data_IF_088470471099
#
_entry.id   IF_088470471099
#
_cell.length_a   1.000
_cell.length_b   1.000
_cell.length_c   1.000
_cell.angle_alpha   90.00
_cell.angle_beta   90.00
_cell.angle_gamma   90.00
#
_symmetry.space_group_name_H-M   'P 1'
#
loop_
_entity.id
_entity.type
_entity.pdbx_description
1 polymer ?
#
# COMPACT_ATOMS: atom_id res chain seq x y z
N UNK A 1 3.48 -8.00 19.36
CA UNK A 1 2.74 -8.99 19.00
C UNK A 1 3.84 -9.51 18.18
N UNK A 2 4.92 -8.92 17.47
CA UNK A 2 5.51 -9.17 16.24
C UNK A 2 6.35 -10.76 15.97
N UNK A 3 7.23 -11.09 17.04
CA UNK A 3 8.24 -12.31 17.46
C UNK A 3 7.16 -13.46 17.14
N UNK A 4 5.96 -13.68 17.97
CA UNK A 4 5.26 -14.90 17.53
C UNK A 4 4.63 -15.09 15.91
N UNK A 5 4.58 -13.90 15.10
CA UNK A 5 3.87 -13.87 13.78
C UNK A 5 4.87 -14.17 12.93
N UNK A 6 5.98 -13.54 13.42
CA UNK A 6 7.25 -13.87 12.09
C UNK A 6 8.08 -15.52 12.57
N UNK A 7 7.51 -15.97 13.91
CA UNK A 7 8.10 -17.56 13.69
C UNK A 7 6.94 -18.29 12.70
N UNK A 8 5.93 -17.77 13.33
CA UNK A 8 4.78 -18.66 12.26
C UNK A 8 4.95 -18.53 11.17
N UNK A 9 5.02 -17.49 10.60
CA UNK A 9 5.25 -17.15 8.98
C UNK A 9 6.56 -17.95 8.51
N UNK A 10 7.51 -17.95 8.89
CA UNK A 10 8.81 -18.62 8.93
C UNK A 10 8.68 -20.44 9.22
N UNK A 11 7.88 -20.42 9.92
CA UNK A 11 7.15 -22.06 10.20
C UNK A 11 6.05 -22.75 8.77
N UNK A 12 5.44 -21.59 8.47
CA UNK A 12 4.99 -21.97 7.41
C UNK A 12 5.30 -21.80 5.81
N UNK A 13 6.56 -21.26 5.58
CA UNK A 13 7.46 -21.00 4.49
C UNK A 13 8.12 -22.37 4.78
N UNK A 14 9.03 -23.08 5.61
CA UNK A 14 9.66 -24.23 5.78
C UNK A 14 8.26 -25.27 5.22
N UNK A 15 7.49 -25.08 5.73
CA UNK A 15 6.28 -26.55 5.55
C UNK A 15 5.85 -26.27 4.02
N UNK A 16 5.89 -25.10 3.26
CA UNK A 16 5.59 -25.18 2.05
C UNK A 16 7.12 -25.61 1.24
N UNK A 17 8.31 -25.24 1.50
CA UNK A 17 9.61 -25.61 1.27
C UNK A 17 9.39 -27.60 1.02
N UNK A 18 8.83 -28.48 2.21
CA UNK A 18 8.84 -29.44 2.73
C UNK A 18 8.11 -30.22 1.33
N UNK A 19 7.07 -29.74 1.00
CA UNK A 19 6.03 -29.68 -0.09
C UNK A 19 6.14 -29.75 -1.32
N UNK A 20 7.09 -28.66 -1.98
CA UNK A 20 7.44 -28.64 -3.14
C UNK A 20 8.67 -29.89 -3.53
N UNK A 21 9.60 -30.03 -2.22
CA UNK A 21 10.28 -31.17 -2.28
C UNK A 21 9.23 -32.61 -2.54
N UNK A 22 8.53 -32.68 -1.70
CA UNK A 22 7.78 -33.75 -2.03
C UNK A 22 7.50 -33.59 -3.99
N UNK A 23 6.54 -32.84 -4.08
CA UNK A 23 5.86 -32.88 -5.42
C UNK A 23 7.02 -32.72 -6.34
N UNK A 24 8.32 -32.85 -6.13
CA UNK A 24 9.31 -33.13 -6.89
C UNK A 24 9.85 -34.03 -6.65
N UNK A 25 9.60 -34.85 -6.03
CA UNK A 25 10.18 -36.35 -5.61
C UNK A 25 8.86 -37.00 -6.55
N UNK A 26 7.81 -37.31 -6.32
CA UNK A 26 6.46 -37.53 -6.56
C UNK A 26 6.39 -37.36 -8.37
N UNK A 27 6.95 -36.11 -8.86
CA UNK A 27 6.71 -35.95 -10.07
C UNK A 27 8.31 -36.64 -10.92
N UNK A 28 9.33 -36.93 -10.09
CA UNK A 28 9.95 -37.66 -10.84
C UNK A 28 9.83 -39.52 -10.78
N UNK A 29 9.36 -39.61 -9.10
CA UNK A 29 9.06 -40.92 -9.24
C UNK A 29 7.64 -41.46 -10.56
N UNK A 30 6.49 -40.58 -11.17
CA UNK A 30 5.20 -40.49 -11.55
C UNK A 30 6.01 -40.90 -13.09
N UNK A 31 6.92 -39.66 -13.24
CA UNK A 31 7.27 -39.53 -14.82
C UNK A 31 8.31 -41.04 -14.96
N UNK A 32 8.85 -41.13 -14.26
CA UNK A 32 10.28 -42.35 -14.67
C UNK A 32 8.89 -43.99 -14.43
N UNK A 33 7.98 -43.60 -13.56
CA UNK A 33 7.31 -45.34 -14.05
C UNK A 33 6.12 -45.03 -15.59
N UNK A 34 5.83 -43.94 -16.10
CA UNK A 34 5.11 -43.84 -17.42
C UNK A 34 6.00 -44.12 -18.57
N UNK A 35 7.51 -43.39 -17.81
CA UNK A 35 8.60 -43.48 -19.38
C UNK A 35 8.97 -45.00 -19.58
N UNK A 36 9.09 -46.02 -17.94
CA UNK A 36 9.47 -47.23 -18.17
C UNK A 36 8.28 -48.16 -18.77
N UNK A 37 6.98 -48.22 -18.66
CA UNK A 37 5.78 -48.71 -18.98
C UNK A 37 5.81 -47.94 -20.33
N UNK A 38 5.81 -47.07 -21.09
CA UNK A 38 6.32 -46.62 -22.24
C UNK A 38 6.97 -47.58 -23.17
N UNK A 39 8.58 -47.82 -22.54
CA UNK A 39 9.18 -48.26 -23.24
C UNK A 39 8.98 -49.62 -23.34
N UNK A 40 8.54 -49.99 -22.06
CA UNK A 40 8.19 -51.72 -22.23
C UNK A 40 6.80 -51.93 -23.49
N UNK A 41 6.25 -50.95 -23.62
CA UNK A 41 5.16 -51.07 -24.42
C UNK A 41 5.75 -50.99 -26.30
N UNK A 42 6.46 -49.77 -26.07
CA UNK A 42 7.43 -50.03 -27.40
C UNK A 42 7.90 -51.19 -27.91
N UNK A 43 8.78 -51.66 -27.13
CA UNK A 43 8.97 -53.11 -26.79
C UNK A 43 8.39 -53.92 -27.18
N UNK A 44 7.07 -53.96 -26.78
CA UNK A 44 6.03 -55.71 -27.14
C UNK A 44 5.71 -54.89 -28.82
N UNK A 45 5.31 -53.06 -29.28
CA UNK A 45 4.97 -53.41 -30.13
C UNK A 45 6.34 -53.98 -31.26
N UNK A 46 7.24 -53.29 -31.39
CA UNK A 46 8.38 -53.67 -32.11
C UNK A 46 8.50 -55.33 -32.22
N UNK A 47 8.81 -55.86 -30.81
CA UNK A 47 8.22 -57.09 -30.91
C UNK A 47 7.36 -58.07 -32.26
N UNK A 48 5.94 -57.56 -31.45
CA UNK A 48 4.75 -57.90 -31.86
C UNK A 48 4.55 -57.39 -34.07
N UNK A 49 5.46 -56.13 -34.30
CA UNK A 49 5.63 -55.82 -35.71
C UNK A 49 6.54 -57.00 -36.50
N UNK A 50 7.78 -57.58 -35.95
CA UNK A 50 8.59 -58.16 -36.52
C UNK A 50 7.86 -59.61 -37.04
N UNK A 51 7.65 -59.90 -36.01
CA UNK A 51 6.11 -61.27 -35.99
C UNK A 51 5.44 -61.28 -36.98
N UNK A 52 4.76 -60.12 -36.74
CA UNK A 52 3.67 -59.28 -38.36
C UNK A 52 4.40 -59.75 -39.66
N UNK A 53 5.56 -59.28 -39.86
CA UNK A 53 6.50 -59.60 -41.04
C UNK A 53 6.74 -60.59 -41.40
N UNK A 54 7.47 -61.73 -40.51
CA UNK A 54 6.83 -63.01 -40.40
C UNK A 54 6.32 -63.78 -41.42
N UNK A 55 4.53 -63.37 -40.19
CA UNK A 55 3.23 -64.16 -40.64
C UNK A 55 2.95 -63.65 -42.14
N UNK A 56 3.28 -62.61 -42.32
CA UNK A 56 2.83 -61.61 -43.55
C UNK A 56 3.65 -62.14 -45.04
N UNK A 57 4.62 -62.66 -44.87
CA UNK A 57 5.78 -63.34 -45.76
C UNK A 57 5.26 -64.68 -45.99
N UNK A 58 5.20 -65.32 -44.27
CA UNK A 58 4.57 -66.86 -44.35
C UNK A 58 3.06 -66.87 -45.30
N UNK A 59 2.38 -66.30 -44.86
CA UNK A 59 0.36 -66.10 -45.69
C UNK A 59 0.85 -65.51 -46.97
N UNK A 60 1.51 -64.67 -47.62
CA UNK A 60 2.00 -64.42 -49.09
C UNK A 60 2.27 -66.05 -49.53
N UNK A 61 3.28 -66.76 -49.08
CA UNK A 61 3.79 -68.30 -49.41
C UNK A 61 2.71 -69.08 -49.60
N UNK A 62 2.01 -69.19 -48.56
CA UNK A 62 0.32 -69.71 -48.42
C UNK A 62 -0.37 -69.43 -49.53
N UNK A 63 -0.34 -68.55 -49.79
CA UNK A 63 -1.56 -67.56 -51.52
C UNK A 63 -0.92 -67.92 -52.72
N UNK A 64 0.21 -68.39 -53.02
CA UNK A 64 1.02 -68.78 -53.58
C UNK A 64 1.03 -69.62 -54.00
N UNK A 65 1.03 -70.99 -53.14
CA UNK A 65 0.70 -72.56 -53.12
C UNK A 65 -0.98 -72.74 -53.39
N UNK A 66 -1.23 -72.04 -52.75
CA UNK A 66 -2.80 -72.26 -53.12
C UNK A 66 -3.38 -71.59 -54.31
N UNK A 67 -2.41 -70.87 -55.02
CA UNK A 67 -2.36 -70.58 -56.45
C UNK A 67 -2.16 -71.27 -57.51
N UNK A 68 -1.26 -72.40 -57.22
CA UNK A 68 -0.32 -73.04 -57.99
C UNK A 68 -1.42 -74.26 -57.77
N UNK A 69 -2.30 -74.88 -56.80
CA UNK A 69 -3.16 -76.11 -56.68
C UNK A 69 -3.98 -75.84 -57.16
N UNK A 70 -4.89 -74.89 -57.28
CA UNK A 70 -5.78 -73.67 -58.08
C UNK A 70 -5.75 -74.23 -59.77
N UNK A 71 -4.61 -73.88 -60.13
CA UNK A 71 -4.14 -73.70 -61.55
C UNK A 71 -4.28 -75.15 -62.19
N UNK A 72 -3.80 -76.44 -61.18
CA UNK A 72 -3.32 -77.91 -60.96
C UNK A 72 -4.87 -78.16 -61.22
N UNK A 73 -5.76 -78.08 -60.36
CA UNK A 73 -7.13 -78.79 -60.46
C UNK A 73 -7.86 -78.05 -61.74
N UNK A 74 -7.33 -77.20 -62.01
CA UNK A 74 -8.05 -76.84 -64.10
C UNK A 74 -7.39 -77.13 -64.07
N UNK A 75 -5.87 -78.06 -64.39
CA UNK A 75 -6.15 -78.96 -65.32
C UNK A 75 -5.94 -80.09 -65.02
N UNK A 76 -6.96 -80.68 -63.68
CA UNK A 76 -7.15 -82.03 -63.77
C UNK A 76 -6.15 -83.46 -62.98
N UNK A 77 -4.64 -82.39 -62.32
CA UNK A 77 -3.84 -82.86 -61.86
C UNK A 77 -3.79 -82.96 -60.23
N UNK A 78 -4.87 -81.99 -59.73
CA UNK A 78 -5.38 -82.24 -58.01
C UNK A 78 -6.53 -82.49 -57.73
N UNK A 79 -6.36 -82.65 -56.52
CA UNK A 79 -7.48 -83.50 -55.94
C UNK A 79 -8.57 -82.32 -55.48
N UNK A 80 -10.22 -81.77 -55.25
CA UNK A 80 -10.38 -80.66 -54.61
C UNK A 80 -10.40 -80.92 -53.31
N UNK A 81 -10.22 -81.52 -52.53
CA UNK A 81 -10.37 -81.96 -50.82
C UNK A 81 -8.56 -81.29 -50.62
N UNK A 82 -7.51 -81.44 -51.69
CA UNK A 82 -6.27 -81.22 -51.79
C UNK A 82 -6.29 -79.57 -51.72
N UNK A 83 -6.93 -79.35 -52.36
CA UNK A 83 -7.33 -77.50 -52.74
C UNK A 83 -7.98 -76.82 -51.43
N UNK A 84 -9.05 -77.34 -51.23
CA UNK A 84 -9.63 -77.10 -49.87
C UNK A 84 -8.95 -77.42 -48.92
N UNK A 85 -7.81 -78.15 -48.56
CA UNK A 85 -6.80 -77.83 -47.30
C UNK A 85 -5.81 -76.40 -47.55
N UNK A 86 -5.50 -76.69 -48.60
CA UNK A 86 -4.61 -74.92 -49.29
C UNK A 86 -5.45 -73.30 -48.59
N UNK A 87 -6.62 -74.21 -49.06
CA UNK A 87 -6.81 -72.84 -48.91
C UNK A 87 -7.50 -72.46 -47.71
N UNK A 88 -7.81 -73.78 -46.73
CA UNK A 88 -7.77 -73.23 -45.35
C UNK A 88 -7.12 -72.96 -44.34
N UNK A 89 -5.46 -73.19 -44.64
CA UNK A 89 -4.20 -73.35 -44.65
C UNK A 89 -3.89 -71.48 -44.46
N UNK A 90 -4.40 -70.97 -45.47
CA UNK A 90 -3.97 -69.44 -46.27
C UNK A 90 -5.01 -68.70 -45.25
N UNK A 91 -6.07 -69.56 -45.48
CA UNK A 91 -7.16 -68.45 -44.43
C UNK A 91 -6.55 -68.31 -42.96
N UNK A 92 -6.10 -69.65 -42.53
CA UNK A 92 -5.90 -69.56 -41.06
C UNK A 92 -4.63 -68.59 -40.76
N UNK A 93 -3.80 -68.77 -41.64
CA UNK A 93 -2.51 -67.84 -42.05
C UNK A 93 -3.19 -66.42 -42.30
N UNK A 94 -3.82 -66.28 -42.88
CA UNK A 94 -4.27 -64.92 -42.95
C UNK A 94 -5.33 -64.24 -41.65
N UNK A 95 -5.98 -64.82 -40.88
CA UNK A 95 -6.62 -64.68 -39.43
C UNK A 95 -5.50 -63.87 -38.52
N UNK A 96 -4.46 -65.13 -38.26
CA UNK A 96 -3.44 -65.14 -37.86
C UNK A 96 -2.75 -63.71 -37.79
N UNK A 97 -2.80 -62.97 -39.32
CA UNK A 97 -2.05 -61.28 -39.74
C UNK A 97 -3.11 -61.05 -39.08
N UNK A 98 -4.44 -60.88 -39.64
CA UNK A 98 -5.22 -59.88 -39.34
C UNK A 98 -5.68 -59.50 -37.47
N UNK A 99 -5.08 -60.60 -36.55
CA UNK A 99 -5.22 -60.61 -35.55
C UNK A 99 -4.12 -59.50 -34.64
N UNK A 100 -2.72 -59.76 -35.47
CA UNK A 100 -1.66 -59.37 -35.26
C UNK A 100 -1.48 -57.78 -35.33
N UNK A 101 -2.50 -57.61 -36.91
CA UNK A 101 -2.82 -56.03 -37.24
C UNK A 101 -3.29 -55.01 -36.02
N UNK A 102 -4.78 -55.92 -35.89
CA UNK A 102 -5.16 -55.33 -34.66
C UNK A 102 -4.63 -55.07 -32.91
N UNK A 103 -3.54 -56.00 -33.14
CA UNK A 103 -3.02 -56.24 -31.64
C UNK A 103 -2.03 -54.87 -32.08
N UNK A 104 -1.39 -54.30 -32.85
CA UNK A 104 -0.62 -53.73 -33.05
C UNK A 104 -0.90 -51.99 -33.12
N UNK A 105 -2.46 -52.05 -33.48
CA UNK A 105 -3.16 -50.70 -33.45
C UNK A 105 -3.96 -50.68 -31.98
N UNK A 106 -4.26 -51.74 -30.94
CA UNK A 106 -4.30 -51.37 -29.59
C UNK A 106 -3.12 -51.04 -29.43
N UNK A 107 -1.51 -51.46 -29.40
CA UNK A 107 -1.10 -51.62 -28.65
C UNK A 107 -0.30 -49.68 -29.09
N UNK A 108 -0.21 -49.50 -30.27
CA UNK A 108 -0.23 -48.01 -30.79
C UNK A 108 -1.13 -47.07 -29.93
N UNK A 109 -2.68 -47.30 -30.02
CA UNK A 109 -3.76 -46.30 -29.37
C UNK A 109 -3.26 -46.12 -27.81
N UNK A 110 -2.51 -47.50 -26.81
CA UNK A 110 -2.05 -47.35 -25.55
C UNK A 110 -0.45 -47.15 -25.47
N UNK A 111 -0.21 -46.70 -26.31
CA UNK A 111 1.24 -45.98 -26.33
C UNK A 111 1.23 -44.55 -26.46
N UNK A 112 -0.20 -44.09 -27.26
CA UNK A 112 -0.30 -42.93 -27.16
C UNK A 112 -0.94 -41.95 -26.16
N UNK A 113 -1.64 -43.22 -25.47
CA UNK A 113 -2.56 -42.99 -24.42
C UNK A 113 -1.51 -42.57 -23.14
N UNK A 114 -0.38 -43.64 -22.79
CA UNK A 114 0.67 -43.22 -21.59
C UNK A 114 0.96 -42.10 -22.38
N UNK A 115 1.22 -41.42 -23.82
CA UNK A 115 2.33 -40.25 -23.37
C UNK A 115 1.49 -39.18 -23.34
N UNK A 116 0.02 -38.78 -23.78
CA UNK A 116 -0.62 -38.10 -23.48
C UNK A 116 -1.00 -37.88 -21.83
N UNK A 117 -1.06 -38.91 -20.83
CA UNK A 117 -0.69 -39.14 -19.67
C UNK A 117 0.29 -37.97 -19.01
N UNK A 118 1.67 -39.18 -19.94
CA UNK A 118 2.71 -38.38 -19.48
C UNK A 118 2.72 -36.82 -19.38
N UNK A 119 2.76 -35.94 -20.41
CA UNK A 119 2.83 -35.15 -21.03
C UNK A 119 1.54 -34.22 -19.97
N UNK A 120 0.55 -34.39 -19.32
CA UNK A 120 -0.77 -34.33 -18.87
C UNK A 120 -0.08 -34.18 -17.35
N UNK A 121 0.47 -34.89 -16.82
CA UNK A 121 0.48 -35.38 -15.72
C UNK A 121 2.32 -34.38 -15.51
N UNK A 122 3.19 -34.07 -15.94
CA UNK A 122 3.99 -32.99 -16.17
C UNK A 122 3.32 -31.52 -15.97
N UNK A 123 2.37 -31.09 -16.89
CA UNK A 123 1.60 -30.26 -16.80
C UNK A 123 1.62 -29.93 -15.35
N UNK A 124 0.47 -31.04 -14.80
CA UNK A 124 -0.13 -30.84 -13.22
C UNK A 124 1.28 -30.63 -12.35
N UNK A 125 2.08 -30.94 -12.50
CA UNK A 125 2.94 -31.04 -11.44
C UNK A 125 3.47 -29.50 -11.66
N UNK A 126 4.03 -29.44 -12.52
CA UNK A 126 4.22 -27.78 -13.14
C UNK A 126 3.67 -26.92 -12.51
N UNK A 127 2.44 -26.80 -12.38
CA UNK A 127 1.40 -26.16 -11.81
C UNK A 127 0.89 -25.91 -10.76
N UNK A 128 1.34 -27.12 -10.27
CA UNK A 128 1.52 -27.52 -8.55
C UNK A 128 2.44 -26.87 -7.99
N UNK A 129 3.43 -26.96 -8.53
CA UNK A 129 5.05 -26.05 -7.95
C UNK A 129 4.79 -24.71 -8.30
N UNK A 130 4.28 -24.24 -9.02
CA UNK A 130 4.51 -22.47 -9.14
C UNK A 130 3.07 -21.98 -8.29
N UNK A 131 2.66 -23.03 -8.18
CA UNK A 131 0.98 -22.54 -7.08
C UNK A 131 1.99 -22.41 -5.73
N UNK A 132 2.67 -23.52 -5.22
CA UNK A 132 3.39 -23.12 -3.97
C UNK A 132 4.44 -22.69 -3.68
N UNK A 133 5.31 -22.00 -4.99
CA UNK A 133 6.25 -20.90 -5.21
C UNK A 133 5.71 -19.67 -4.88
N UNK A 134 4.15 -19.28 -5.78
CA UNK A 134 3.62 -17.95 -5.65
C UNK A 134 3.52 -18.12 -3.93
N UNK A 135 2.40 -19.21 -3.20
CA UNK A 135 2.30 -19.08 -1.98
C UNK A 135 3.60 -18.48 -1.07
N UNK A 136 4.61 -19.13 -1.29
CA UNK A 136 6.20 -18.80 -0.46
C UNK A 136 6.27 -17.54 -0.95
N UNK A 137 6.43 -17.13 -2.00
CA UNK A 137 6.71 -15.62 -1.91
C UNK A 137 5.88 -14.74 -1.72
N UNK A 138 4.28 -15.42 -1.57
CA UNK A 138 3.72 -13.73 -0.90
C UNK A 138 3.64 -13.96 0.93
N UNK A 139 4.27 -15.44 1.18
CA UNK A 139 4.83 -15.09 3.00
C UNK A 139 5.76 -14.34 3.00
N UNK A 140 6.88 -14.73 1.82
CA UNK A 140 8.33 -14.28 2.00
C UNK A 140 7.76 -12.24 2.31
N UNK A 141 7.41 -12.12 1.21
CA UNK A 141 7.11 -10.46 0.96
C UNK A 141 6.41 -10.08 2.28
N UNK A 142 5.25 -10.56 2.65
CA UNK A 142 4.61 -10.62 4.35
C UNK A 142 6.02 -11.01 5.17
N UNK A 143 6.39 -11.59 5.71
CA UNK A 143 7.82 -11.69 6.27
C UNK A 143 8.32 -9.83 6.40
N UNK A 144 8.89 -10.08 5.16
CA UNK A 144 10.06 -8.78 4.90
C UNK A 144 9.20 -7.54 5.18
N UNK A 145 7.58 -7.61 4.98
CA UNK A 145 6.97 -6.49 5.69
C UNK A 145 6.86 -6.23 7.17
N UNK A 146 6.79 -7.39 8.20
CA UNK A 146 6.46 -7.71 8.84
C UNK A 146 7.93 -7.27 10.16
N UNK A 147 9.54 -7.62 9.12
CA UNK A 147 10.47 -7.09 9.78
C UNK A 147 10.93 -5.71 9.47
N UNK A 148 10.76 -5.50 8.29
CA UNK A 148 10.64 -3.77 8.33
C UNK A 148 10.22 -3.19 9.27
N UNK A 149 9.06 -3.39 9.69
CA UNK A 149 7.94 -2.64 10.85
C UNK A 149 7.90 -2.80 12.04
N UNK A 150 9.69 -3.95 12.34
CA UNK A 150 9.69 -3.89 13.77
C UNK A 150 10.68 -2.41 14.40
N UNK A 151 11.13 -1.85 13.63
CA UNK A 151 11.30 -0.19 14.10
C UNK A 151 11.39 0.80 13.35
N UNK A 152 10.21 1.54 14.18
CA UNK A 152 9.82 2.64 13.71
C UNK A 152 10.24 4.07 14.24
N UNK A 153 11.49 4.70 13.53
CA UNK A 153 12.07 5.82 13.63
C UNK A 153 11.07 6.92 13.84
N UNK A 154 10.78 7.80 14.82
CA UNK A 154 10.43 9.29 14.79
C UNK A 154 11.37 10.01 14.57
N UNK A 155 11.36 10.96 13.56
CA UNK A 155 12.72 11.86 13.69
C UNK A 155 12.16 13.30 13.67
N UNK A 156 13.21 13.85 13.88
CA UNK A 156 12.51 15.35 14.63
C UNK A 156 12.38 16.31 13.15
N UNK A 157 11.26 16.79 13.17
CA UNK A 157 11.23 17.59 11.98
C UNK A 157 12.03 18.75 11.44
N UNK A 158 12.77 19.35 13.01
CA UNK A 158 13.80 20.24 13.12
C UNK A 158 14.72 20.23 13.29
N UNK A 159 15.82 21.00 13.58
CA UNK A 159 16.75 21.25 14.99
C UNK A 159 16.16 22.21 16.26
N UNK A 160 16.22 21.66 17.23
CA UNK A 160 15.87 22.28 18.26
C UNK A 160 15.73 21.36 19.69
N UNK A 161 15.44 22.09 20.59
CA UNK A 161 15.84 21.65 22.32
C UNK A 161 14.31 20.81 22.70
N UNK A 162 14.27 19.73 22.77
CA UNK A 162 13.14 18.53 23.59
C UNK A 162 12.83 19.22 24.76
N UNK A 163 11.61 19.93 24.40
CA UNK A 163 10.99 20.63 25.60
C UNK A 163 10.43 19.36 26.73
N UNK A 164 9.41 18.42 26.22
CA UNK A 164 9.14 17.83 26.98
C UNK A 164 8.71 16.09 26.25
N UNK A 165 9.05 15.12 26.41
CA UNK A 165 8.48 13.87 26.30
C UNK A 165 6.95 13.65 26.96
N UNK A 166 6.58 13.51 25.53
CA UNK A 166 4.73 12.51 26.36
C UNK A 166 4.37 11.65 26.43
N UNK A 167 4.91 10.72 26.12
CA UNK A 167 5.12 9.39 26.40
C UNK A 167 5.86 8.16 27.42
N UNK A 168 5.61 7.20 27.46
CA UNK A 168 7.03 6.37 28.28
C UNK A 168 7.35 5.55 27.56
N UNK A 169 8.54 4.43 28.09
CA UNK A 169 8.49 3.15 27.31
C UNK A 169 7.57 2.07 27.62
N UNK A 170 6.95 1.44 26.67
CA UNK A 170 6.37 0.48 27.08
C UNK A 170 4.61 0.76 26.61
N UNK A 171 4.16 2.14 26.41
CA UNK A 171 3.67 2.53 26.47
C UNK A 171 2.59 2.68 24.46
N UNK A 172 1.91 2.26 24.28
CA UNK A 172 1.20 1.72 23.05
C UNK A 172 0.54 3.44 22.40
N UNK A 173 1.06 3.68 21.60
CA UNK A 173 0.57 4.70 20.72
C UNK A 173 0.03 4.75 19.34
N UNK A 174 -0.70 6.01 19.11
CA UNK A 174 -1.53 5.72 17.91
C UNK A 174 -0.90 6.42 16.72
N UNK A 175 -0.95 6.69 15.55
CA UNK A 175 -1.21 7.58 14.63
C UNK A 175 -1.82 8.93 14.91
N UNK A 176 -1.23 10.03 14.68
CA UNK A 176 -1.52 11.04 15.67
C UNK A 176 -1.53 11.96 17.16
N UNK A 177 -0.61 10.91 17.54
CA UNK A 177 -0.67 10.94 19.29
C UNK A 177 0.71 12.01 19.15
N UNK A 178 1.24 12.52 20.16
CA UNK A 178 1.78 13.55 20.21
C UNK A 178 3.08 13.28 21.35
N UNK A 179 4.11 12.76 20.81
CA UNK A 179 5.31 12.10 21.25
C UNK A 179 6.58 13.07 22.45
N UNK A 180 6.60 14.28 21.10
CA UNK A 180 7.54 14.81 22.43
C UNK A 180 7.19 16.43 21.48
N UNK A 181 7.23 17.27 22.33
CA UNK A 181 7.35 18.54 22.06
C UNK A 181 8.45 19.73 22.42
N UNK A 182 9.13 20.27 21.10
CA UNK A 182 10.56 20.84 20.62
C UNK A 182 10.12 22.28 20.28
N UNK A 183 11.26 22.60 20.98
CA UNK A 183 11.68 24.28 20.45
C UNK A 183 12.54 24.64 19.74
N UNK A 184 12.28 24.97 18.61
CA UNK A 184 13.25 24.92 17.13
C UNK A 184 14.86 26.12 17.76
N UNK A 185 15.77 25.68 17.27
CA UNK A 185 17.08 26.26 17.45
C UNK A 185 17.38 27.79 16.95
N UNK A 186 16.57 28.48 16.01
CA UNK A 186 16.38 29.43 15.50
C UNK A 186 15.67 30.27 16.35
N UNK A 187 15.19 29.90 17.37
CA UNK A 187 14.10 31.15 17.73
C UNK A 187 14.43 32.28 17.38
N UNK A 188 13.58 32.87 16.62
CA UNK A 188 12.88 34.08 15.96
C UNK A 188 12.74 34.91 16.86
N UNK A 189 12.52 36.32 16.54
CA UNK A 189 12.26 37.21 17.47
C UNK A 189 10.66 36.91 17.79
N UNK A 190 10.60 37.23 19.47
CA UNK A 190 9.18 37.27 20.03
C UNK A 190 8.17 38.35 19.21
N UNK A 191 7.12 37.85 18.95
CA UNK A 191 5.91 38.34 18.58
C UNK A 191 4.89 38.67 19.63
N UNK A 192 3.99 39.48 19.69
CA UNK A 192 3.28 39.88 20.16
C UNK A 192 2.04 39.93 19.50
N UNK A 193 1.03 38.54 19.67
CA UNK A 193 0.03 38.10 19.19
C UNK A 193 -1.50 38.87 19.82
N UNK A 194 -2.11 40.08 19.47
CA UNK A 194 -2.99 40.33 20.03
C UNK A 194 -4.29 40.28 18.93
N UNK A 195 -5.27 39.81 19.79
CA UNK A 195 -7.18 40.12 18.84
C UNK A 195 -7.99 41.31 19.41
N UNK A 196 -8.69 42.08 18.11
CA UNK A 196 -9.01 43.37 18.40
C UNK A 196 -10.33 43.37 17.86
N UNK A 197 -11.16 43.94 18.50
CA UNK A 197 -12.71 43.61 18.30
C UNK A 197 -13.16 44.58 17.03
N UNK A 198 -13.90 44.15 16.22
CA UNK A 198 -14.16 44.85 15.02
C UNK A 198 -14.62 46.53 15.08
N UNK A 199 -15.22 46.89 16.21
CA UNK A 199 -15.40 48.37 16.46
C UNK A 199 -14.01 49.30 16.82
N UNK A 200 -12.97 48.29 16.97
CA UNK A 200 -11.20 49.19 17.07
C UNK A 200 -10.57 49.09 16.01
N UNK A 201 -11.04 48.03 14.94
CA UNK A 201 -10.21 47.53 13.85
C UNK A 201 -10.12 48.73 12.55
N UNK A 202 -11.06 49.87 12.22
CA UNK A 202 -10.75 50.35 11.55
C UNK A 202 -10.17 51.65 12.02
N UNK A 203 -9.46 51.69 13.19
CA UNK A 203 -8.79 53.20 13.86
C UNK A 203 -7.10 52.79 13.86
N UNK A 204 -7.03 51.52 13.95
CA UNK A 204 -5.69 51.19 13.83
C UNK A 204 -5.11 50.94 12.27
N UNK A 205 -3.99 51.05 12.46
CA UNK A 205 -2.72 50.91 10.97
C UNK A 205 -1.49 50.24 11.60
N UNK A 206 -0.91 49.71 10.37
CA UNK A 206 0.42 49.31 10.33
C UNK A 206 1.26 50.51 10.59
N UNK A 207 2.06 50.17 11.16
CA UNK A 207 3.24 51.14 12.28
C UNK A 207 2.72 51.68 13.19
N UNK A 208 1.69 51.55 13.73
CA UNK A 208 1.16 52.73 14.84
C UNK A 208 2.10 51.84 16.05
N UNK A 209 2.49 52.79 17.47
CA UNK A 209 3.16 52.54 18.20
C UNK A 209 2.02 52.49 19.39
N UNK A 210 2.22 51.09 19.77
CA UNK A 210 1.69 51.14 20.99
C UNK A 210 2.61 50.64 22.47
N UNK A 211 1.72 51.10 23.56
CA UNK A 211 2.52 50.98 24.69
C UNK A 211 1.74 49.62 25.53
N UNK A 212 2.98 48.73 25.38
CA UNK A 212 2.72 47.14 26.17
C UNK A 212 2.90 46.84 27.62
N UNK A 213 1.79 46.33 28.28
CA UNK A 213 1.78 45.96 29.92
C UNK A 213 1.94 43.99 29.99
N UNK A 214 2.89 44.17 30.07
CA UNK A 214 3.00 42.22 30.31
C UNK A 214 2.38 42.24 31.77
N UNK A 215 1.81 40.94 32.08
CA UNK A 215 1.18 40.48 33.24
C UNK A 215 2.16 40.27 34.27
N UNK A 216 3.24 38.93 33.57
CA UNK A 216 4.28 39.15 34.15
C UNK A 216 5.59 39.98 34.53
N UNK A 217 5.17 41.04 34.18
CA UNK A 217 5.75 42.30 34.52
C UNK A 217 5.75 43.84 35.07
N UNK A 218 5.12 43.77 36.45
CA UNK A 218 4.13 44.72 36.63
C UNK A 218 4.49 46.04 36.16
N UNK A 219 3.89 47.15 35.97
CA UNK A 219 4.32 48.56 34.71
C UNK A 219 5.10 49.52 35.87
N UNK A 220 4.56 49.06 37.38
CA UNK A 220 4.62 50.16 38.32
C UNK A 220 6.74 49.55 38.75
N UNK A 221 7.47 48.65 38.64
CA UNK A 221 8.66 48.25 38.54
C UNK A 221 9.15 48.18 36.86
N UNK A 222 8.68 47.89 35.82
CA UNK A 222 9.43 47.66 34.57
C UNK A 222 8.90 48.64 33.94
N UNK A 223 8.43 49.71 33.93
CA UNK A 223 7.62 50.65 33.39
C UNK A 223 6.60 50.13 32.25
N UNK A 224 6.47 50.47 30.30
CA UNK A 224 5.82 49.78 29.71
C UNK A 224 6.36 49.75 28.45
N UNK A 225 5.98 48.81 27.96
CA UNK A 225 7.18 48.29 26.41
C UNK A 225 6.42 48.85 25.55
N UNK A 226 7.45 49.72 24.57
CA UNK A 226 7.12 49.86 22.94
C UNK A 226 6.95 48.78 22.30
N UNK A 227 5.80 48.41 21.53
CA UNK A 227 5.43 47.72 20.17
C UNK A 227 4.86 48.74 19.13
N UNK A 228 5.76 47.54 17.86
CA UNK A 228 4.52 48.55 16.76
C UNK A 228 3.79 47.68 16.03
N UNK A 229 2.70 47.99 15.52
CA UNK A 229 2.00 46.97 14.09
C UNK A 229 2.76 46.71 13.30
N UNK A 230 2.83 45.97 12.94
CA UNK A 230 3.68 45.14 11.71
C UNK A 230 2.29 44.59 10.71
N UNK A 231 1.60 43.66 11.22
CA UNK A 231 0.49 42.80 10.63
C UNK A 231 -1.19 42.93 11.30
N UNK A 232 -2.14 43.40 10.29
CA UNK A 232 -3.40 42.87 10.72
C UNK A 232 -3.89 42.44 9.71
N UNK A 233 -4.37 41.43 10.60
CA UNK A 233 -5.73 40.26 9.13
C UNK A 233 -6.55 40.92 9.09
N UNK A 234 -6.98 40.90 7.55
CA UNK A 234 -8.27 41.77 7.00
C UNK A 234 -9.75 40.86 7.21
N UNK A 235 -9.21 39.44 7.68
CA UNK A 235 -10.81 38.66 7.83
C UNK A 235 -10.95 38.15 9.37
N UNK A 236 -11.11 38.11 9.83
CA UNK A 236 -11.72 37.91 11.45
C UNK A 236 -10.99 36.48 11.65
N UNK A 237 -10.72 35.94 12.48
CA UNK A 237 -10.18 35.29 13.57
C UNK A 237 -10.95 33.43 13.33
N UNK A 238 -10.74 32.46 13.02
CA UNK A 238 -11.36 31.36 12.57
C UNK A 238 -11.41 30.65 14.74
N UNK A 239 -12.86 30.13 14.45
CA UNK A 239 -12.84 28.77 15.65
C UNK A 239 -11.47 28.32 16.28
N UNK A 240 -11.08 27.39 15.45
CA UNK A 240 -9.92 26.41 15.51
C UNK A 240 -8.46 27.44 15.47
N UNK A 241 -8.44 28.89 14.85
CA UNK A 241 -6.85 29.20 15.06
C UNK A 241 -7.31 30.06 16.53
N UNK A 242 -8.33 30.50 16.92
CA UNK A 242 -8.50 30.87 18.87
C UNK A 242 -8.37 30.12 19.54
N UNK A 243 -8.94 28.53 19.30
CA UNK A 243 -8.34 27.31 19.98
C UNK A 243 -6.86 27.28 20.03
N UNK A 244 -5.89 27.81 19.13
CA UNK A 244 -4.40 27.11 19.40
C UNK A 244 -3.93 28.40 20.53
N UNK A 245 -4.57 29.67 21.02
CA UNK A 245 -3.62 30.05 21.49
C UNK A 245 -4.84 30.19 23.29
N UNK A 246 -4.22 29.41 23.90
CA UNK A 246 -4.54 29.77 25.44
C UNK A 246 -5.43 30.89 25.87
N UNK A 247 -4.72 31.74 25.41
CA UNK A 247 -4.88 33.36 26.01
C UNK A 247 -5.75 34.15 25.25
N UNK A 248 -7.04 33.80 24.98
CA UNK A 248 -7.86 34.55 24.19
C UNK A 248 -8.74 35.13 24.85
N UNK A 249 -9.36 36.72 24.25
CA UNK A 249 -10.73 36.96 25.00
C UNK A 249 -11.65 35.28 24.45
N UNK A 250 -13.04 36.25 25.24
CA UNK A 250 -14.10 34.82 25.32
C UNK A 250 -14.77 35.52 23.75
N UNK A 251 -14.69 34.45 22.99
CA UNK A 251 -15.47 34.55 21.49
C UNK A 251 -16.90 35.01 21.75
N UNK A 252 -16.94 35.75 21.34
CA UNK A 252 -18.66 36.27 21.24
C UNK A 252 -19.00 36.14 19.33
N UNK A 253 -19.84 35.42 19.06
CA UNK A 253 -20.32 35.10 17.88
C UNK A 253 -20.47 36.74 16.98
N UNK A 254 -21.22 37.64 18.23
CA UNK A 254 -21.65 38.76 17.29
C UNK A 254 -20.36 39.82 17.54
N UNK A 255 -19.43 39.49 17.97
CA UNK A 255 -18.27 40.60 17.63
C UNK A 255 -16.49 40.09 17.55
N UNK A 256 -16.65 39.79 15.94
CA UNK A 256 -15.42 39.11 15.14
C UNK A 256 -14.45 40.02 15.90
N UNK A 257 -13.29 38.93 16.12
CA UNK A 257 -11.87 39.08 16.16
C UNK A 257 -10.90 39.54 15.33
N UNK A 258 -9.99 40.20 15.22
CA UNK A 258 -9.07 40.43 14.42
C UNK A 258 -8.02 40.20 15.04
N UNK A 259 -6.64 39.81 14.13
CA UNK A 259 -5.20 38.98 14.32
C UNK A 259 -4.88 40.31 14.34
N UNK A 260 -4.02 41.09 15.45
CA UNK A 260 -2.79 41.59 14.93
C UNK A 260 -1.56 41.22 15.33
N UNK A 261 -0.35 41.64 14.75
CA UNK A 261 1.15 41.09 15.38
C UNK A 261 1.80 42.26 15.41
N UNK A 262 2.23 42.05 16.70
CA UNK A 262 3.24 43.43 16.89
C UNK A 262 4.39 42.82 17.19
N UNK A 263 5.44 43.27 16.67
CA UNK A 263 7.01 43.75 17.01
C UNK A 263 7.18 44.21 18.34
N UNK A 264 7.93 43.90 19.21
CA UNK A 264 8.60 44.54 20.32
C UNK A 264 9.80 44.52 20.53
N UNK A 265 10.32 45.86 20.66
CA UNK A 265 11.23 46.75 20.29
C UNK A 265 12.32 46.61 21.31
N UNK A 266 11.77 46.24 22.50
CA UNK A 266 13.03 45.53 23.44
C UNK A 266 12.39 44.12 23.82
N UNK A 267 13.67 43.40 23.65
CA UNK A 267 13.21 41.87 24.13
C UNK A 267 13.74 41.22 24.88
N UNK A 268 14.72 42.63 26.00
CA UNK A 268 15.26 42.13 27.01
C UNK A 268 15.10 42.92 27.97
N UNK A 269 14.45 42.17 29.47
CA UNK A 269 14.04 42.84 30.27
C UNK A 269 15.18 42.94 31.31
N UNK A 270 15.71 43.83 31.75
CA UNK A 270 16.92 44.05 33.04
C UNK A 270 16.40 44.33 34.32
N UNK A 271 16.58 43.85 35.19
CA UNK A 271 16.05 43.94 36.43
C UNK A 271 17.13 44.15 37.36
N UNK A 272 17.26 44.46 38.38
CA UNK A 272 18.38 44.74 39.31
C UNK A 272 19.73 43.58 39.06
N UNK A 273 20.43 43.87 37.90
CA UNK A 273 21.43 42.84 37.16
C UNK A 273 21.11 41.31 37.13
N UNK A 274 19.68 40.76 36.73
CA UNK A 274 19.31 39.91 36.22
C UNK A 274 18.49 40.40 35.21
N UNK A 275 18.71 39.47 34.47
CA UNK A 275 18.11 39.57 32.83
C UNK A 275 17.10 38.36 32.84
N UNK A 276 15.83 38.98 32.76
CA UNK A 276 14.41 38.23 32.98
C UNK A 276 14.01 37.94 31.22
N UNK A 277 13.74 36.63 30.76
CA UNK A 277 13.70 36.38 29.57
C UNK A 277 11.80 36.30 29.74
N UNK A 278 11.53 36.64 28.46
CA UNK A 278 10.04 36.18 27.55
C UNK A 278 9.73 34.79 27.39
N UNK A 279 8.70 34.52 27.61
CA UNK A 279 7.98 33.22 27.36
C UNK A 279 7.08 33.09 26.42
N UNK A 280 7.03 32.34 25.66
CA UNK A 280 5.72 31.72 24.76
C UNK A 280 4.15 31.70 25.99
N UNK A 281 3.66 32.10 25.38
CA UNK A 281 2.15 32.60 26.09
C UNK A 281 1.84 33.69 27.03
N UNK A 282 3.16 33.99 27.41
CA UNK A 282 2.38 35.38 28.52
C UNK A 282 1.35 36.18 28.03
N UNK A 283 0.69 36.83 29.14
CA UNK A 283 0.01 37.60 28.83
C UNK A 283 0.25 39.04 29.02
N UNK A 284 -0.41 39.72 28.05
CA UNK A 284 0.04 41.08 27.63
C UNK A 284 -1.16 42.02 27.46
N UNK A 285 -1.55 43.24 27.95
CA UNK A 285 -2.15 44.64 27.21
C UNK A 285 -2.09 45.48 26.31
N UNK A 286 -2.26 46.04 25.70
CA UNK A 286 -1.32 46.93 24.82
C UNK A 286 -2.54 48.28 24.70
N UNK A 287 -2.05 49.37 25.14
CA UNK A 287 -2.83 50.47 25.17
C UNK A 287 -2.33 51.59 23.69
N UNK A 288 -3.29 52.20 22.64
CA UNK A 288 -3.01 52.97 21.34
C UNK A 288 -3.79 54.27 21.87
N UNK A 289 -3.34 54.97 21.69
CA UNK A 289 -3.82 56.71 21.77
C UNK A 289 -4.17 56.97 20.27
N UNK A 290 -5.56 56.93 20.11
CA UNK A 290 -5.98 57.08 18.87
C UNK A 290 -6.13 58.54 18.00
N UNK A 291 -6.03 59.46 19.30
CA UNK A 291 -6.10 60.92 18.88
C UNK A 291 -5.77 61.72 19.93
N UNK A 292 -4.87 63.10 19.28
CA UNK A 292 -3.97 64.03 20.16
C UNK A 292 -5.25 65.11 19.79
N UNK A 293 -6.03 65.26 21.00
CA UNK A 293 -7.09 66.51 20.78
C UNK A 293 -6.83 67.46 21.80
N UNK A 294 -6.60 68.72 20.67
CA UNK A 294 -6.07 69.72 21.83
C UNK A 294 -7.44 70.17 22.69
N UNK A 295 -7.26 70.57 24.14
CA UNK A 295 -7.97 70.77 25.06
C UNK A 295 -9.03 71.98 24.58
N UNK A 296 -8.83 72.51 23.79
CA UNK A 296 -9.58 73.75 23.26
C UNK A 296 -11.21 73.31 22.88
N UNK A 297 -10.60 72.37 21.56
CA UNK A 297 -11.91 71.39 21.35
C UNK A 297 -12.66 70.59 22.21
N UNK A 298 -12.11 70.25 22.98
CA UNK A 298 -12.91 69.54 24.27
C UNK A 298 -14.26 70.76 24.79
N UNK A 299 -13.45 71.84 25.45
CA UNK A 299 -14.83 73.23 25.66
C UNK A 299 -16.11 73.52 24.99
N UNK A 300 -15.37 73.02 23.17
CA UNK A 300 -16.55 73.31 22.29
C UNK A 300 -17.30 72.17 21.92
N UNK A 301 -17.36 70.94 22.44
CA UNK A 301 -18.28 69.92 22.02
C UNK A 301 -19.32 69.85 22.59
N UNK A 302 -19.96 70.50 23.78
CA UNK A 302 -21.58 70.42 24.19
C UNK A 302 -22.32 71.12 22.56
N UNK A 303 -21.35 72.13 21.46
CA UNK A 303 -22.41 73.25 20.85
C UNK A 303 -22.39 72.37 19.37
N UNK A 304 -21.49 71.89 19.00
CA UNK A 304 -21.54 71.14 17.93
C UNK A 304 -22.51 69.83 17.68
N UNK A 305 -22.61 69.41 18.63
CA UNK A 305 -23.67 68.04 18.52
C UNK A 305 -25.24 68.73 18.14
N UNK A 306 -25.51 69.83 18.97
CA UNK A 306 -26.61 70.75 18.54
C UNK A 306 -27.09 70.88 17.17
N UNK A 307 -25.85 71.49 16.53
CA UNK A 307 -26.65 71.63 14.91
C UNK A 307 -26.69 70.14 14.17
N UNK A 308 -25.93 68.87 14.21
CA UNK A 308 -26.13 68.01 14.12
C UNK A 308 -28.04 67.58 14.09
N UNK A 309 -28.31 67.41 15.15
CA UNK A 309 -29.61 66.85 15.15
C UNK A 309 -30.53 67.53 14.83
N UNK A 310 -30.75 69.99 14.40
CA UNK A 310 -31.59 70.19 13.80
C UNK A 310 -31.69 70.06 12.33
N UNK A 311 -30.62 69.52 11.88
CA UNK A 311 -30.44 68.98 10.39
C UNK A 311 -31.39 68.22 9.62
N UNK A 312 -31.63 67.07 10.50
CA UNK A 312 -32.48 65.86 9.90
C UNK A 312 -34.29 66.02 10.44
N UNK A 313 -35.06 67.16 10.82
CA UNK A 313 -35.93 67.20 11.15
C UNK A 313 -36.86 67.83 9.55
N UNK A 314 -36.36 68.34 8.41
CA UNK A 314 -36.76 69.23 7.37
C UNK A 314 -37.03 68.47 6.66
N UNK A 315 -37.09 66.42 6.22
CA UNK A 315 -36.96 66.03 5.27
C UNK A 315 -37.82 64.75 5.31
N UNK A 316 -38.87 65.43 5.93
CA UNK A 316 -40.25 64.32 5.93
C UNK A 316 -41.30 65.27 6.32
N UNK A 317 -41.70 65.81 5.05
CA UNK A 317 -43.30 65.92 4.96
C UNK A 317 -43.23 66.59 3.57
N UNK A 318 -43.48 66.75 2.34
CA UNK A 318 -43.72 66.65 1.01
C UNK A 318 -43.78 65.42 -0.33
#
# INVERSE_FOLDING_TARGET
MGINSINALKAQINKLDTMIELVHMNQTETLESLNQQIAKNRKIYSETEKYLVEVSKSTEEYFQTLKKYEAMMKKGYSANDEVALQRSRYFDQKTLRNSLQEKLIQQESAIIALEHELESRKTEYQNQIIRYELQQNDLEIRLLEFESVSELIINAPMDGLVESVSVTVGQVIREGDTVAQMIPANKGEFQLVMWVPNSAISFIKPEDKLNIRYEAFPFEKFGQFEGTIKHISTIPASQPELAFYKNTPSADPNNPLYKIVVEITDQKVEYNNTSLAFLSGMKAEATLFLENRKLYEWMLFPLYNVTKDIGQISKHDR
#
